data_IF_485295324375
#
_entry.id   IF_485295324375
#
_cell.length_a   1.000
_cell.length_b   1.000
_cell.length_c   1.000
_cell.angle_alpha   90.00
_cell.angle_beta   90.00
_cell.angle_gamma   90.00
#
_symmetry.space_group_name_H-M   'P 1'
#
loop_
_entity.id
_entity.type
_entity.pdbx_description
1 polymer ?
#
# COMPACT_ATOMS: atom_id res chain seq x y z
N UNK A 1 -4.75 -1.87 -4.77
CA UNK A 1 -3.42 -1.47 -3.59
C UNK A 1 -3.38 -0.44 -2.29
N UNK A 2 -3.43 -1.19 -1.47
CA UNK A 2 -3.86 0.46 -0.02
C UNK A 2 -2.37 0.95 0.43
N UNK A 3 -2.27 1.69 1.01
CA UNK A 3 -1.05 2.25 2.14
C UNK A 3 -1.76 2.05 3.56
N UNK A 4 -0.76 1.46 4.19
CA UNK A 4 -0.93 1.66 5.52
C UNK A 4 0.16 1.87 6.75
N UNK A 5 0.37 2.18 7.54
CA UNK A 5 1.19 2.78 8.55
C UNK A 5 0.61 2.44 9.93
N UNK A 6 1.51 2.15 10.88
CA UNK A 6 1.25 1.93 12.22
C UNK A 6 2.49 2.43 13.21
N UNK A 7 2.54 3.07 14.14
CA UNK A 7 3.60 3.78 14.64
C UNK A 7 2.84 3.59 16.14
N UNK A 8 3.96 3.08 17.11
CA UNK A 8 4.27 3.05 18.48
C UNK A 8 5.19 3.94 19.08
N UNK A 9 4.93 5.20 19.61
CA UNK A 9 5.79 6.33 19.88
C UNK A 9 5.77 6.50 21.66
N UNK A 10 6.79 7.71 21.77
CA UNK A 10 6.49 7.79 23.12
C UNK A 10 6.69 9.45 22.97
N UNK A 11 5.78 9.64 22.06
CA UNK A 11 4.34 11.02 22.04
C UNK A 11 3.59 11.15 21.30
N UNK A 12 2.40 12.06 20.92
CA UNK A 12 1.71 12.14 19.90
C UNK A 12 2.17 11.87 18.66
N UNK A 13 1.19 10.51 17.99
CA UNK A 13 1.65 10.29 16.49
C UNK A 13 0.81 11.07 16.09
N UNK A 14 -0.34 11.86 16.29
CA UNK A 14 -1.08 12.10 15.21
C UNK A 14 -0.39 13.08 13.62
N UNK A 15 0.45 13.47 13.66
CA UNK A 15 1.34 14.27 12.82
C UNK A 15 1.92 13.36 12.05
N UNK A 16 2.40 12.51 12.59
CA UNK A 16 3.72 11.34 11.90
C UNK A 16 2.48 10.46 11.36
N UNK A 17 1.79 10.19 11.80
CA UNK A 17 0.41 9.57 11.04
C UNK A 17 0.24 10.17 9.62
N UNK A 18 -0.21 11.26 9.63
CA UNK A 18 -0.81 12.45 8.42
C UNK A 18 0.50 12.05 7.56
N UNK A 19 2.01 12.52 8.00
CA UNK A 19 2.87 12.56 6.94
C UNK A 19 2.86 11.42 6.28
N UNK A 20 2.95 10.15 6.94
CA UNK A 20 2.96 9.03 6.72
C UNK A 20 1.85 8.63 5.36
N UNK A 21 0.70 8.85 5.80
CA UNK A 21 -0.42 8.41 5.15
C UNK A 21 0.35 9.66 3.47
N UNK A 22 0.80 11.10 4.05
CA UNK A 22 0.55 11.70 3.13
C UNK A 22 1.97 11.48 1.63
N UNK A 23 2.76 10.54 2.17
CA UNK A 23 4.00 9.80 1.58
C UNK A 23 3.00 8.99 0.76
N UNK A 24 2.23 8.07 1.45
CA UNK A 24 1.66 6.85 0.74
C UNK A 24 0.49 7.37 -0.13
N UNK A 25 0.47 8.56 -0.53
CA UNK A 25 -1.08 8.86 -1.20
C UNK A 25 -1.11 8.23 -2.46
N UNK A 26 -0.09 8.21 -3.31
CA UNK A 26 -0.02 7.44 -4.62
C UNK A 26 -0.37 5.90 -4.38
N UNK A 27 -0.74 5.34 -3.29
CA UNK A 27 -0.92 3.79 -3.08
C UNK A 27 -2.39 4.26 -2.98
N UNK A 28 -3.42 5.12 -2.26
CA UNK A 28 -4.81 5.09 -2.03
C UNK A 28 -4.83 6.76 -2.35
N UNK A 29 -6.06 6.57 -3.06
CA UNK A 29 -6.63 8.30 -3.27
C UNK A 29 -8.03 8.14 -2.99
N UNK A 30 -8.63 7.65 -2.53
CA UNK A 30 -10.03 7.33 -2.87
C UNK A 30 -10.28 7.50 -1.13
N UNK A 31 -10.15 7.17 0.02
CA UNK A 31 -10.55 6.94 0.97
C UNK A 31 -9.27 7.23 2.21
N UNK A 32 -9.14 8.13 3.49
CA UNK A 32 -7.71 8.04 4.55
C UNK A 32 -8.50 7.72 5.82
N UNK A 33 -7.88 7.05 6.52
CA UNK A 33 -8.11 7.47 7.43
C UNK A 33 -6.92 6.85 8.94
N UNK A 34 -6.88 7.57 10.05
CA UNK A 34 -6.44 7.51 11.19
C UNK A 34 -6.83 6.75 12.41
N UNK A 35 -6.36 6.51 13.31
CA UNK A 35 -6.70 5.81 14.91
C UNK A 35 -5.61 6.30 15.44
N UNK A 36 -6.00 6.69 16.71
CA UNK A 36 -4.84 7.08 17.84
C UNK A 36 -5.44 6.36 19.40
N UNK A 37 -4.92 5.88 20.28
CA UNK A 37 -5.13 5.61 21.59
C UNK A 37 -4.29 6.53 22.10
N UNK A 38 -5.26 6.70 23.55
CA UNK A 38 -4.44 7.15 24.50
C UNK A 38 -5.07 6.71 26.22
N UNK A 39 -4.41 6.17 26.55
CA UNK A 39 -4.67 6.02 28.09
C UNK A 39 -6.21 4.66 27.88
N UNK A 40 -6.57 3.94 26.90
CA UNK A 40 -7.39 3.12 26.37
C UNK A 40 -8.57 3.81 25.43
N UNK A 41 -8.41 5.16 25.81
CA UNK A 41 -9.24 6.04 24.64
C UNK A 41 -8.54 5.75 23.25
N UNK A 42 -9.77 5.61 22.66
CA UNK A 42 -9.65 4.78 20.83
C UNK A 42 -10.25 6.39 20.00
N UNK A 43 -9.67 7.42 19.06
CA UNK A 43 -9.81 8.43 18.86
C UNK A 43 -9.88 8.36 16.99
N UNK A 44 -10.74 8.37 16.40
CA UNK A 44 -10.91 7.94 14.95
C UNK A 44 -11.24 9.01 14.08
N UNK A 45 -10.43 9.02 13.17
CA UNK A 45 -11.33 10.11 12.17
C UNK A 45 -10.95 9.33 10.38
N UNK A 46 -12.05 9.51 10.00
CA UNK A 46 -11.79 8.48 8.63
C UNK A 46 -12.69 9.33 7.51
N UNK A 47 -12.28 9.63 6.58
CA UNK A 47 -13.52 9.50 5.54
C UNK A 47 -13.59 9.76 3.86
N UNK A 48 -13.71 9.59 2.97
CA UNK A 48 -13.22 10.14 1.68
C UNK A 48 -12.78 10.90 1.49
N UNK A 49 -11.71 10.48 0.14
CA UNK A 49 -10.84 11.60 -0.30
C UNK A 49 -9.33 11.65 0.11
N UNK A 50 -8.61 12.23 -0.36
CA UNK A 50 -7.36 13.01 0.28
C UNK A 50 -7.00 12.70 1.74
N UNK A 51 -6.04 12.24 2.14
CA UNK A 51 -5.23 12.46 3.15
C UNK A 51 -5.42 14.48 3.52
N UNK A 52 -5.06 15.03 2.93
CA UNK A 52 -5.48 16.61 3.37
C UNK A 52 -6.84 17.05 3.32
N UNK A 53 -7.42 16.21 2.03
CA UNK A 53 -8.83 16.42 2.53
C UNK A 53 -9.98 16.09 3.54
N UNK A 54 -9.34 15.01 4.21
CA UNK A 54 -9.92 14.46 4.94
C UNK A 54 -9.39 15.01 6.49
N UNK A 55 -8.22 15.09 6.42
CA UNK A 55 -7.65 15.33 8.10
C UNK A 55 -7.71 16.93 8.22
N UNK A 56 -8.62 17.24 8.76
CA UNK A 56 -8.49 19.04 8.97
C UNK A 56 -7.93 19.30 10.34
N UNK A 57 -7.85 20.66 10.41
CA UNK A 57 -7.01 20.87 12.07
C UNK A 57 -7.67 20.66 13.45
N UNK A 58 -8.67 20.54 13.52
CA UNK A 58 -10.18 20.22 14.30
C UNK A 58 -9.37 18.89 14.72
N UNK A 59 -9.44 18.00 13.32
CA UNK A 59 -9.74 16.29 13.47
C UNK A 59 -8.08 16.01 14.33
N UNK A 60 -6.95 16.59 13.33
CA UNK A 60 -5.85 16.20 14.22
C UNK A 60 -5.24 16.81 15.37
N UNK A 61 -6.58 17.59 15.77
CA UNK A 61 -6.29 17.76 17.54
C UNK A 61 -6.94 17.02 18.11
N UNK A 62 -8.30 16.04 17.96
CA UNK A 62 -8.49 15.36 18.56
C UNK A 62 -8.02 13.61 18.50
N UNK A 63 -7.01 13.51 17.34
CA UNK A 63 -6.50 12.57 17.24
C UNK A 63 -5.29 12.34 18.24
N UNK A 64 -5.48 12.44 19.59
CA UNK A 64 -4.23 11.76 20.46
C UNK A 64 -4.01 10.72 20.84
N UNK A 65 -2.92 10.13 21.50
CA UNK A 65 -2.13 8.88 21.82
C UNK A 65 -0.90 9.08 21.21
N UNK A 66 0.10 8.07 21.56
CA UNK A 66 1.12 7.77 21.40
C UNK A 66 1.21 6.47 20.91
N UNK A 67 0.12 6.31 20.24
CA UNK A 67 0.16 4.54 19.45
C UNK A 67 -1.31 5.09 18.30
N UNK A 68 -0.82 4.26 16.83
CA UNK A 68 -1.85 4.77 16.12
C UNK A 68 -1.41 3.74 15.10
N UNK A 69 -2.96 3.86 14.10
CA UNK A 69 -2.12 3.52 12.90
C UNK A 69 -2.92 4.02 11.68
N UNK A 70 -2.46 4.39 10.48
CA UNK A 70 -3.47 4.77 9.29
C UNK A 70 -3.26 4.49 7.98
N UNK A 71 -4.53 4.71 7.02
CA UNK A 71 -4.95 3.96 6.02
C UNK A 71 -5.26 5.12 4.87
N UNK A 72 -4.42 4.76 3.70
CA UNK A 72 -5.08 5.13 2.44
C UNK A 72 -5.95 4.40 1.64
N UNK A 73 -6.97 4.34 1.03
CA UNK A 73 -7.75 3.32 0.44
C UNK A 73 -7.71 3.81 -1.39
N UNK A 74 -6.69 2.14 -1.80
CA UNK A 74 -7.52 2.28 -3.40
C UNK A 74 -8.70 1.47 -3.33
N UNK A 75 -9.83 2.48 -4.56
CA UNK A 75 -10.78 0.72 -4.76
C UNK A 75 -10.17 -0.10 -5.39
N UNK A 76 -10.71 -1.38 -4.81
CA UNK A 76 -10.66 -2.74 -5.22
C UNK A 76 -12.08 -3.36 -5.91
N UNK A 77 -12.20 -4.26 -5.89
CA UNK A 77 -13.44 -5.17 -6.26
C UNK A 77 -14.73 -4.26 -5.11
N UNK A 78 -15.94 -3.98 -5.80
CA UNK A 78 -16.93 -3.91 -4.88
C UNK A 78 -17.42 -2.06 -5.04
N UNK A 79 -18.37 -2.10 -3.56
CA UNK A 79 -18.86 -0.98 -3.76
C UNK A 79 -17.88 0.84 -3.38
N UNK A 80 -18.99 1.81 -3.33
CA UNK A 80 -17.54 3.06 -3.33
C UNK A 80 -18.43 3.74 -2.12
N UNK A 81 -17.49 3.69 -0.65
CA UNK A 81 -18.15 4.44 0.62
C UNK A 81 -18.26 4.98 1.49
N UNK A 82 -18.19 5.99 2.46
CA UNK A 82 -17.54 6.01 3.26
C UNK A 82 -17.55 4.79 4.64
N UNK A 83 -18.21 3.72 4.42
CA UNK A 83 -18.18 2.65 5.29
C UNK A 83 -16.83 1.93 5.35
N UNK A 84 -16.44 1.82 4.11
CA UNK A 84 -15.40 1.07 3.66
C UNK A 84 -14.38 1.72 4.12
N UNK A 85 -14.12 3.33 4.14
CA UNK A 85 -13.13 3.62 4.69
C UNK A 85 -12.50 3.17 5.89
N UNK A 86 -11.00 2.81 5.93
CA UNK A 86 -10.45 1.95 7.21
C UNK A 86 -9.59 2.73 7.74
N UNK A 87 -8.93 2.56 9.01
CA UNK A 87 -8.94 1.45 9.55
C UNK A 87 -10.63 1.01 10.32
N UNK A 88 -10.86 -0.06 10.52
CA UNK A 88 -12.27 -0.68 10.62
C UNK A 88 -12.07 -1.26 12.10
N UNK A 89 -13.08 -1.10 12.84
CA UNK A 89 -13.05 -1.30 13.92
C UNK A 89 -14.58 -2.63 14.80
N UNK A 90 -13.84 -3.32 15.69
CA UNK A 90 -14.56 -4.19 16.20
C UNK A 90 -14.54 -4.22 17.91
N UNK A 91 -15.86 -4.07 18.48
CA UNK A 91 -15.41 -3.83 20.10
C UNK A 91 -15.41 -5.35 21.02
N UNK A 92 -15.29 -6.28 20.31
CA UNK A 92 -15.34 -7.69 21.24
C UNK A 92 -14.29 -8.29 20.00
N UNK A 93 -12.81 -9.07 20.76
CA UNK A 93 -12.63 -8.83 22.06
C UNK A 93 -11.95 -7.49 22.15
N UNK A 94 -11.91 -6.91 22.83
CA UNK A 94 -11.06 -5.60 23.92
C UNK A 94 -11.02 -4.67 22.60
N UNK A 95 -11.96 -4.38 21.86
CA UNK A 95 -11.46 -3.10 21.27
C UNK A 95 -10.30 -3.54 19.89
N UNK A 96 -10.76 -3.67 18.96
CA UNK A 96 -9.96 -4.01 17.81
C UNK A 96 -9.96 -2.87 16.23
N UNK A 97 -9.22 -2.39 16.38
CA UNK A 97 -8.80 -1.82 15.02
C UNK A 97 -7.70 -2.40 13.81
N UNK A 98 -8.13 -2.70 12.80
CA UNK A 98 -7.69 -3.18 11.55
C UNK A 98 -7.25 -2.19 10.30
N UNK A 99 -6.11 -1.77 9.87
CA UNK A 99 -5.99 -1.11 8.60
C UNK A 99 -5.50 -2.60 7.63
N UNK A 100 -6.14 -2.76 6.41
CA UNK A 100 -5.46 -3.87 5.03
C UNK A 100 -5.29 -3.11 4.13
N UNK A 101 -4.17 -3.98 3.05
CA UNK A 101 -3.33 -4.20 2.15
C UNK A 101 -3.74 -5.06 1.51
N UNK A 102 -4.79 -5.29 0.78
CA UNK A 102 -4.73 -6.70 0.17
C UNK A 102 -6.23 -7.22 -0.50
N UNK A 103 -6.09 -8.49 -0.76
CA UNK A 103 -7.86 -9.03 -1.06
C UNK A 103 -7.29 -10.30 -0.49
N UNK A 104 -8.42 -10.76 0.06
CA UNK A 104 -8.73 -12.21 0.68
C UNK A 104 -9.60 -12.80 -0.85
N UNK A 105 -9.15 -14.03 -1.43
CA UNK A 105 -10.28 -15.07 -2.57
C UNK A 105 -11.31 -15.77 -2.28
N UNK A 106 -11.18 -15.57 -0.48
CA UNK A 106 -12.12 -16.81 0.05
C UNK A 106 -13.07 -15.74 0.85
N UNK A 107 -13.14 -14.80 0.86
CA UNK A 107 -13.85 -13.74 1.81
C UNK A 107 -15.62 -13.94 2.11
N UNK A 108 -15.94 -14.19 0.66
CA UNK A 108 -17.77 -14.66 0.83
C UNK A 108 -17.63 -16.15 1.87
N UNK A 109 -17.12 -17.54 1.60
CA UNK A 109 -17.27 -18.52 2.42
C UNK A 109 -17.01 -18.02 3.91
N UNK A 110 -15.40 -17.09 4.14
CA UNK A 110 -15.13 -16.26 5.36
C UNK A 110 -16.21 -15.93 5.92
N UNK A 111 -16.99 -14.94 5.25
CA UNK A 111 -18.26 -14.01 5.91
C UNK A 111 -19.15 -15.17 6.55
N UNK A 112 -19.50 -16.15 5.83
CA UNK A 112 -21.01 -17.18 6.07
C UNK A 112 -19.76 -17.72 6.98
N UNK A 113 -18.74 -18.26 7.41
CA UNK A 113 -18.48 -19.08 8.99
C UNK A 113 -18.71 -17.67 10.02
N UNK A 114 -18.00 -16.83 9.71
CA UNK A 114 -18.26 -15.73 10.56
C UNK A 114 -19.42 -15.58 10.86
N UNK A 115 -20.81 -15.48 10.40
CA UNK A 115 -22.63 -15.37 10.47
C UNK A 115 -22.97 -16.50 11.44
N UNK A 116 -22.22 -18.02 10.94
CA UNK A 116 -23.13 -18.81 11.16
C UNK A 116 -22.00 -19.22 12.61
N UNK A 117 -20.85 -19.04 13.21
CA UNK A 117 -19.86 -19.64 14.24
C UNK A 117 -20.02 -18.34 15.23
N UNK A 118 -20.09 -17.02 15.29
CA UNK A 118 -19.89 -16.24 15.52
C UNK A 118 -20.76 -15.30 15.87
N UNK A 119 -22.00 -15.52 14.99
CA UNK A 119 -23.37 -14.53 15.12
C UNK A 119 -22.94 -13.35 14.91
N UNK A 120 -22.10 -13.06 14.29
CA UNK A 120 -21.23 -11.78 14.15
C UNK A 120 -21.96 -11.28 12.90
N UNK A 121 -22.85 -9.59 12.72
CA UNK A 121 -22.95 -9.12 11.48
C UNK A 121 -21.66 -8.09 11.14
N UNK A 122 -22.06 -8.43 9.69
CA UNK A 122 -20.82 -7.44 8.56
C UNK A 122 -21.47 -6.91 8.38
N UNK A 123 -21.16 -5.38 8.46
CA UNK A 123 -21.97 -3.67 7.91
C UNK A 123 -21.28 -3.44 6.36
N UNK A 124 -20.41 -4.47 5.80
CA UNK A 124 -19.70 -4.15 4.56
C UNK A 124 -19.60 -5.69 3.76
N UNK A 125 -19.22 -5.26 2.57
CA UNK A 125 -18.77 -6.53 1.89
C UNK A 125 -17.89 -6.28 1.77
N UNK A 126 -16.71 -6.05 2.46
CA UNK A 126 -15.55 -5.73 2.42
C UNK A 126 -14.73 -7.01 3.06
N UNK A 127 -13.91 -7.39 2.43
CA UNK A 127 -13.00 -8.78 2.91
C UNK A 127 -12.05 -8.19 3.67
N UNK A 128 -11.73 -7.17 4.25
CA UNK A 128 -10.80 -5.88 5.24
C UNK A 128 -11.87 -6.64 6.88
N UNK A 129 -13.12 -5.90 6.20
CA UNK A 129 -13.52 -6.64 7.71
C UNK A 129 -14.07 -8.02 8.01
N UNK A 130 -13.86 -8.83 6.87
CA UNK A 130 -14.17 -10.43 7.58
C UNK A 130 -12.71 -10.63 8.04
N UNK A 131 -11.53 -10.31 7.43
CA UNK A 131 -10.41 -10.21 7.98
C UNK A 131 -10.18 -10.15 9.63
N UNK A 132 -10.86 -8.49 9.72
CA UNK A 132 -11.08 -7.89 11.42
C UNK A 132 -11.61 -9.35 12.11
N UNK A 133 -12.80 -9.52 11.76
CA UNK A 133 -13.50 -10.64 12.48
C UNK A 133 -13.23 -11.91 12.74
N UNK A 134 -12.52 -12.54 11.46
CA UNK A 134 -11.89 -13.77 11.68
C UNK A 134 -10.77 -13.66 12.87
N UNK A 135 -9.48 -12.35 12.67
CA UNK A 135 -8.96 -12.19 13.98
C UNK A 135 -9.26 -12.51 15.31
N UNK A 136 -10.55 -11.11 15.28
CA UNK A 136 -11.74 -11.22 16.92
C UNK A 136 -11.45 -12.67 17.57
N UNK A 137 -12.23 -13.50 15.97
CA UNK A 137 -12.54 -14.94 16.73
C UNK A 137 -11.48 -15.07 17.36
N UNK A 138 -10.54 -15.69 16.11
CA UNK A 138 -9.13 -16.32 16.92
C UNK A 138 -8.84 -16.00 17.86
N UNK A 139 -8.79 -14.39 18.42
CA UNK A 139 -8.31 -13.93 19.68
C UNK A 139 -9.17 -14.20 20.89
N UNK A 140 -10.22 -14.53 20.70
CA UNK A 140 -12.04 -14.50 21.46
C UNK A 140 -11.27 -15.89 22.14
N UNK A 141 -10.86 -16.65 20.99
CA UNK A 141 -11.05 -18.27 21.31
C UNK A 141 -9.46 -18.64 22.42
N UNK A 142 -8.67 -17.63 22.49
CA UNK A 142 -7.67 -17.99 23.45
C UNK A 142 -8.04 -17.88 25.06
N UNK A 143 -9.55 -17.28 25.01
CA UNK A 143 -10.66 -17.57 26.23
C UNK A 143 -9.27 -16.23 27.52
N UNK A 144 -8.84 -15.33 27.04
CA UNK A 144 -7.95 -14.63 28.16
C UNK A 144 -8.71 -13.45 28.31
N UNK A 145 -8.72 -12.63 29.88
CA UNK A 145 -8.94 -11.77 30.06
C UNK A 145 -8.07 -10.41 29.48
N UNK A 146 -6.68 -10.67 29.74
CA UNK A 146 -5.68 -10.15 29.24
C UNK A 146 -4.74 -10.79 28.31
N UNK A 147 -4.57 -10.71 27.04
CA UNK A 147 -4.24 -11.59 25.79
C UNK A 147 -2.57 -10.93 25.91
N UNK A 148 -1.72 -12.19 26.23
CA UNK A 148 -0.17 -11.89 25.96
C UNK A 148 -0.10 -12.05 24.31
N UNK A 149 1.03 -11.54 24.63
CA UNK A 149 1.62 -11.62 22.67
C UNK A 149 1.81 -13.01 22.06
N UNK A 150 2.15 -14.24 23.17
CA UNK A 150 1.81 -15.02 22.64
C UNK A 150 0.12 -15.16 21.87
N UNK A 151 -0.72 -14.86 22.88
CA UNK A 151 -2.06 -15.17 22.39
C UNK A 151 -2.61 -14.42 21.35
N UNK A 152 -1.91 -12.94 20.87
CA UNK A 152 -2.04 -12.74 19.50
C UNK A 152 -1.12 -13.30 18.41
N UNK A 153 -0.38 -13.64 18.60
CA UNK A 153 0.56 -14.72 17.41
C UNK A 153 -0.50 -15.93 17.47
N UNK A 154 -0.91 -16.22 18.31
CA UNK A 154 -2.22 -17.74 17.90
C UNK A 154 -3.06 -17.05 17.20
N UNK A 155 -3.63 -16.13 17.63
CA UNK A 155 -4.78 -15.35 16.84
C UNK A 155 -4.28 -15.08 14.96
N UNK A 156 -3.25 -14.99 14.80
CA UNK A 156 -2.55 -14.10 13.38
C UNK A 156 -1.91 -16.21 13.11
N UNK A 157 -1.80 -17.02 13.70
CA UNK A 157 -1.87 -18.39 12.84
C UNK A 157 -3.23 -18.71 12.97
N UNK A 158 -4.12 -18.93 13.36
CA UNK A 158 -5.21 -18.81 13.09
C UNK A 158 -5.68 -18.15 12.05
N UNK A 159 -5.62 -16.51 11.60
CA UNK A 159 -5.86 -16.00 10.67
C UNK A 159 -5.15 -16.63 9.23
N UNK A 160 -4.08 -17.22 9.22
CA UNK A 160 -3.02 -17.63 7.95
C UNK A 160 -3.43 -19.47 7.90
N UNK A 161 -4.29 -19.98 8.87
CA UNK A 161 -4.58 -20.86 8.31
C UNK A 161 -6.14 -21.03 7.38
N UNK A 162 -7.37 -19.75 7.92
CA UNK A 162 -8.32 -19.69 7.48
C UNK A 162 -8.50 -18.79 6.29
N UNK A 163 -7.49 -17.55 6.32
CA UNK A 163 -7.60 -16.71 5.13
C UNK A 163 -6.73 -17.19 3.95
N UNK A 164 -7.34 -17.16 3.06
CA UNK A 164 -6.66 -16.95 1.48
C UNK A 164 -6.48 -16.02 0.86
N UNK A 165 -4.97 -15.34 0.16
CA UNK A 165 -4.76 -14.60 -0.46
C UNK A 165 -3.85 -13.61 -0.15
N UNK A 166 -3.49 -12.09 -0.28
CA UNK A 166 -2.61 -11.30 -0.17
C UNK A 166 -3.12 -10.75 0.45
N UNK A 167 -2.37 -10.10 1.67
CA UNK A 167 -2.05 -9.07 2.54
C UNK A 167 -1.06 -8.78 3.61
N UNK A 168 -1.28 -7.59 3.81
CA UNK A 168 -0.65 -6.72 4.90
C UNK A 168 -1.51 -5.80 6.06
N UNK A 169 -1.40 -6.35 6.90
CA UNK A 169 -2.56 -5.84 8.30
C UNK A 169 -1.46 -4.88 9.21
N UNK A 170 -1.80 -4.06 9.73
CA UNK A 170 -1.82 -3.58 11.20
C UNK A 170 -2.79 -3.27 11.69
N UNK A 171 -2.43 -3.21 12.93
CA UNK A 171 -4.06 -2.85 14.10
C UNK A 171 -3.35 -2.63 15.22
N UNK A 172 -4.84 -2.21 15.62
CA UNK A 172 -4.42 -1.64 17.36
C UNK A 172 -5.66 -2.36 18.31
N UNK A 173 -4.81 -3.16 19.23
CA UNK A 173 -5.71 -3.39 20.07
C UNK A 173 -5.65 -2.92 21.65
N UNK A 174 -6.97 -2.26 22.01
CA UNK A 174 -6.55 -1.08 22.95
C UNK A 174 -6.38 -1.32 24.20
N UNK A 175 -5.48 -1.02 24.56
CA UNK A 175 -4.70 -0.71 25.94
C UNK A 175 -3.38 -1.91 25.90
N UNK A 176 -3.62 -2.76 24.87
CA UNK A 176 -2.37 -3.48 24.88
C UNK A 176 -0.81 -3.29 23.94
N UNK A 177 -1.61 -2.45 22.66
CA UNK A 177 -0.55 -2.15 22.25
C UNK A 177 -1.00 -2.56 20.68
N UNK A 178 0.16 -2.12 19.28
CA UNK A 178 -0.18 -2.06 17.99
C UNK A 178 0.34 -3.66 17.23
N UNK A 179 0.04 -4.47 16.66
CA UNK A 179 0.49 -5.68 16.23
C UNK A 179 0.70 -5.27 14.14
N UNK A 180 1.42 -5.88 13.78
CA UNK A 180 1.15 -6.05 12.23
C UNK A 180 1.11 -7.24 11.77
N UNK A 181 1.15 -7.84 10.31
CA UNK A 181 1.19 -9.30 10.12
C UNK A 181 1.31 -9.16 8.51
N UNK A 182 1.81 -9.93 8.00
CA UNK A 182 1.91 -10.17 6.26
C UNK A 182 1.57 -11.54 6.09
N UNK A 183 0.72 -11.77 4.76
CA UNK A 183 0.52 -12.56 4.37
C UNK A 183 1.70 -13.96 4.21
N UNK A 184 1.30 -15.29 4.30
CA UNK A 184 2.07 -16.37 4.36
C UNK A 184 3.27 -16.41 2.46
N UNK A 185 3.09 -16.09 1.37
CA UNK A 185 3.57 -15.63 0.58
C UNK A 185 4.17 -14.25 0.38
N UNK A 186 3.95 -13.00 1.58
CA UNK A 186 4.96 -12.06 1.97
C UNK A 186 3.99 -11.24 0.03
N UNK A 187 3.19 -11.49 -0.87
CA UNK A 187 2.61 -10.90 -1.64
C UNK A 187 2.58 -8.97 -1.19
N UNK A 188 2.28 -8.80 -0.36
CA UNK A 188 2.06 -7.25 -0.20
C UNK A 188 3.25 -7.16 1.12
N UNK A 189 3.64 -5.90 0.56
CA UNK A 189 5.24 -5.44 1.41
C UNK A 189 4.44 -4.79 2.50
N UNK A 190 5.11 -5.40 3.49
CA UNK A 190 5.11 -4.58 4.83
C UNK A 190 6.54 -4.54 5.37
N UNK A 191 7.43 -3.47 5.89
CA UNK A 191 8.68 -3.35 6.56
C UNK A 191 8.52 -2.56 7.48
N UNK A 192 9.08 -2.63 8.84
CA UNK A 192 9.65 -2.00 10.06
C UNK A 192 10.89 -1.66 10.03
N UNK A 193 10.50 -0.52 11.10
CA UNK A 193 11.83 0.24 11.74
C UNK A 193 11.47 0.97 12.97
N UNK A 194 12.71 1.52 13.35
CA UNK A 194 13.12 1.69 14.88
C UNK A 194 13.42 3.14 14.84
N UNK A 195 13.05 4.09 15.82
CA UNK A 195 13.94 5.18 16.12
C UNK A 195 14.30 6.13 17.56
N UNK A 196 15.16 5.61 17.79
CA UNK A 196 15.93 6.04 19.48
C UNK A 196 15.41 7.30 19.75
N UNK A 197 14.92 7.65 20.60
CA UNK A 197 14.41 9.15 21.70
C UNK A 197 15.33 9.11 22.90
N UNK A 198 15.19 10.16 23.26
CA UNK A 198 15.73 10.48 24.64
C UNK A 198 14.59 9.78 25.79
N UNK A 199 12.91 9.56 24.90
CA UNK A 199 12.20 8.51 25.71
C UNK A 199 11.86 7.27 26.05
N UNK A 200 12.88 6.79 25.04
CA UNK A 200 13.42 5.12 24.29
C UNK A 200 12.97 5.10 23.09
N UNK A 201 12.75 3.35 23.14
CA UNK A 201 12.45 3.46 21.44
C UNK A 201 11.45 3.34 20.87
N UNK A 202 10.99 4.01 19.64
CA UNK A 202 9.90 3.79 19.17
C UNK A 202 9.32 2.80 17.70
N UNK A 203 9.05 2.69 17.34
CA UNK A 203 8.41 1.71 16.26
C UNK A 203 7.89 1.65 15.47
N UNK A 204 7.66 2.17 13.86
CA UNK A 204 7.10 2.35 12.77
C UNK A 204 6.75 0.73 11.58
N UNK A 205 5.71 0.55 11.29
CA UNK A 205 5.28 -0.43 10.52
C UNK A 205 4.60 0.32 9.07
N UNK A 206 5.10 -0.20 7.99
CA UNK A 206 4.76 0.73 6.91
C UNK A 206 5.02 0.13 5.72
N UNK A 207 3.73 0.17 4.91
CA UNK A 207 3.74 -0.52 3.19
C UNK A 207 4.78 -0.35 2.48
N UNK A 208 5.67 0.48 2.83
CA UNK A 208 6.95 1.01 2.23
C UNK A 208 8.12 2.20 2.68
N UNK A 209 9.71 1.28 2.78
CA UNK A 209 10.69 1.90 3.40
C UNK A 209 10.99 3.00 3.32
N UNK A 210 10.54 4.39 2.21
CA UNK A 210 10.84 5.42 2.09
C UNK A 210 9.56 6.32 3.48
N UNK A 211 9.18 5.92 3.81
CA UNK A 211 8.03 6.08 4.52
C UNK A 211 9.18 6.50 6.07
N UNK A 212 9.57 5.43 6.51
CA UNK A 212 10.25 5.56 7.20
C UNK A 212 11.52 6.52 6.95
N UNK A 213 12.19 6.54 6.56
CA UNK A 213 13.29 7.45 5.77
C UNK A 213 12.76 9.00 6.17
N UNK A 214 11.52 9.39 5.80
CA UNK A 214 11.07 10.15 5.76
C UNK A 214 10.60 11.35 7.37
N UNK A 215 10.07 9.80 8.27
CA UNK A 215 9.55 10.12 9.78
C UNK A 215 11.06 10.15 10.81
N UNK A 216 12.04 9.71 9.78
CA UNK A 216 13.37 9.36 10.46
C UNK A 216 13.53 8.61 11.44
N UNK A 217 12.93 6.94 11.36
CA UNK A 217 13.15 5.64 11.41
C UNK A 217 14.47 5.39 10.99
N UNK A 218 14.82 4.23 11.09
CA UNK A 218 16.22 3.23 10.35
C UNK A 218 15.30 2.02 10.29
N UNK A 219 15.11 1.95 9.16
CA UNK A 219 14.79 0.68 7.91
C UNK A 219 15.21 -0.46 9.09
N UNK A 220 15.00 -1.32 9.60
CA UNK A 220 14.93 -3.06 10.08
C UNK A 220 15.15 -3.66 9.08
N UNK A 221 13.90 -3.81 8.77
CA UNK A 221 13.85 -4.86 7.19
C UNK A 221 12.31 -5.19 7.15
N UNK A 222 12.15 -5.80 5.95
CA UNK A 222 10.30 -6.25 5.96
C UNK A 222 10.53 -7.26 6.85
N UNK A 223 8.67 -7.34 7.25
CA UNK A 223 8.14 -8.74 7.48
C UNK A 223 8.36 -9.76 7.10
N UNK A 224 8.77 -11.04 7.56
CA UNK A 224 9.07 -12.34 6.29
C UNK A 224 7.43 -12.85 5.73
N UNK A 225 7.64 -13.40 5.02
CA UNK A 225 6.19 -14.09 4.96
C UNK A 225 5.60 -14.86 6.23
N UNK A 226 4.25 -14.89 6.33
CA UNK A 226 3.88 -14.99 7.80
C UNK A 226 4.20 -15.03 9.03
N UNK A 227 5.19 -13.86 9.20
CA UNK A 227 5.50 -13.60 10.24
C UNK A 227 5.00 -12.34 10.53
N UNK A 228 4.39 -12.21 12.21
CA UNK A 228 3.53 -10.84 12.58
C UNK A 228 4.99 -10.26 13.70
N UNK A 229 4.15 -9.21 14.33
CA UNK A 229 5.06 -8.26 14.92
C UNK A 229 4.29 -7.68 15.89
N UNK A 230 4.32 -7.34 17.10
CA UNK A 230 3.73 -7.23 18.46
C UNK A 230 4.33 -5.73 19.04
N UNK A 231 4.16 -4.84 19.26
CA UNK A 231 4.62 -4.06 19.92
C UNK A 231 3.34 -3.63 21.43
N UNK A 232 4.25 -3.99 22.43
CA UNK A 232 3.09 -3.95 23.73
C UNK A 232 2.79 -2.34 24.02
N UNK A 233 1.51 -2.31 25.39
CA UNK A 233 1.57 -1.16 25.70
C UNK A 233 3.20 -0.79 26.61
N UNK A 234 4.29 -1.62 26.45
CA UNK A 234 5.30 -0.86 27.69
C UNK A 234 6.13 -0.33 26.38
N UNK A 235 5.86 -1.03 25.10
CA UNK A 235 6.80 -0.35 23.81
C UNK A 235 7.64 -1.47 23.48
N UNK A 236 7.64 -2.75 24.19
CA UNK A 236 8.13 -3.68 23.98
C UNK A 236 8.26 -4.58 22.45
N UNK A 237 8.91 -5.05 21.76
CA UNK A 237 9.32 -5.27 20.49
C UNK A 237 9.14 -6.99 20.57
N UNK A 238 7.81 -7.43 19.98
CA UNK A 238 7.87 -9.15 19.94
C UNK A 238 7.60 -9.56 18.47
N UNK A 239 8.21 -10.31 17.93
CA UNK A 239 8.39 -11.04 16.41
C UNK A 239 8.10 -12.50 16.41
N UNK A 240 7.20 -13.24 16.15
CA UNK A 240 6.91 -14.81 15.62
C UNK A 240 6.62 -15.06 14.19
N UNK A 241 7.13 -15.85 13.96
CA UNK A 241 6.89 -16.87 12.71
C UNK A 241 5.29 -17.32 13.07
N UNK A 242 4.00 -16.86 12.44
CA UNK A 242 2.86 -17.47 12.59
C UNK A 242 2.45 -18.69 11.85
N UNK A 243 2.82 -18.18 10.41
CA UNK A 243 2.30 -19.44 8.65
C UNK A 243 3.49 -20.61 9.40
N UNK A 244 2.93 -21.85 9.52
CA UNK A 244 3.85 -23.02 9.42
C UNK A 244 4.58 -23.03 7.95
N UNK A 245 3.76 -23.22 6.70
CA UNK A 245 4.31 -23.01 5.45
C UNK A 245 4.36 -21.78 5.04
N UNK A 246 5.41 -21.14 4.45
CA UNK A 246 5.74 -19.85 4.10
C UNK A 246 6.54 -20.28 2.82
N UNK A 247 6.78 -18.66 2.18
CA UNK A 247 7.83 -18.70 1.21
C UNK A 247 7.15 -17.30 0.51
N UNK A 248 8.67 -16.58 0.00
CA UNK A 248 8.62 -15.69 -0.71
C UNK A 248 7.76 -15.35 -1.86
N UNK A 249 6.87 -14.68 -2.29
CA UNK A 249 6.53 -14.78 -3.61
C UNK A 249 6.15 -13.25 -3.96
N UNK A 250 6.77 -12.36 -4.25
CA UNK A 250 6.65 -11.12 -3.72
C UNK A 250 5.73 -10.48 -5.42
N UNK A 251 5.02 -9.29 -5.14
CA UNK A 251 4.30 -9.05 -6.27
C UNK A 251 5.03 -8.00 -7.30
N UNK A 252 5.17 -8.67 -8.58
CA UNK A 252 5.97 -8.13 -9.91
C UNK A 252 5.18 -6.46 -9.97
N UNK A 253 4.06 -6.26 -9.94
CA UNK A 253 3.44 -4.62 -10.11
C UNK A 253 3.89 -3.93 -9.06
N UNK A 254 4.06 -4.40 -7.51
CA UNK A 254 5.02 -3.54 -6.61
C UNK A 254 6.39 -2.56 -7.13
N UNK A 255 6.78 -3.48 -8.23
CA UNK A 255 8.36 -3.11 -8.04
C UNK A 255 8.15 -2.57 -9.96
N UNK A 256 7.11 -2.67 -11.23
CA UNK A 256 7.29 -2.30 -12.42
C UNK A 256 6.16 -0.75 -11.71
N UNK A 257 5.35 -0.67 -11.33
CA UNK A 257 4.38 0.36 -11.13
C UNK A 257 4.01 1.02 -9.61
N UNK A 258 3.92 0.44 -8.91
CA UNK A 258 2.95 0.48 -7.70
C UNK A 258 4.13 1.50 -6.96
N UNK A 259 5.23 0.68 -6.08
CA UNK A 259 5.86 1.43 -5.23
C UNK A 259 6.36 2.31 -5.81
N UNK A 260 7.10 3.82 -4.78
CA UNK A 260 7.96 4.47 -5.10
C UNK A 260 9.65 3.79 -5.74
N UNK A 261 9.92 4.72 -6.74
CA UNK A 261 11.44 4.09 -7.13
C UNK A 261 12.44 4.28 -5.98
N UNK A 262 12.29 5.25 -5.23
CA UNK A 262 13.33 5.62 -3.66
C UNK A 262 12.59 4.44 -2.74
N UNK A 263 11.74 3.26 -2.62
CA UNK A 263 11.25 2.29 -1.81
C UNK A 263 12.53 1.26 -2.02
N UNK A 264 12.76 0.69 -0.84
CA UNK A 264 13.66 -0.81 -0.36
C UNK A 264 11.94 -1.91 -0.35
N UNK A 265 11.93 -3.33 -1.00
CA UNK A 265 10.94 -4.06 -0.27
C UNK A 265 11.74 -4.92 -0.66
N UNK A 266 11.65 -5.85 0.55
CA UNK A 266 12.77 -7.65 0.09
C UNK A 266 13.98 -7.25 -0.24
N UNK A 267 14.73 -6.29 0.23
CA UNK A 267 15.96 -5.63 0.01
C UNK A 267 15.85 -5.72 -1.36
N UNK A 268 15.18 -5.77 -2.10
CA UNK A 268 15.42 -5.33 -3.35
C UNK A 268 15.20 -3.60 -3.75
N UNK A 269 15.91 -2.68 -4.51
CA UNK A 269 15.67 -1.53 -4.59
C UNK A 269 14.98 -1.63 -6.07
N UNK A 270 13.48 -0.88 -5.39
CA UNK A 270 12.66 -0.33 -7.01
C UNK A 270 13.57 0.39 -7.86
N UNK A 271 14.03 1.42 -7.65
CA UNK A 271 14.58 2.13 -9.50
C UNK A 271 15.94 0.86 -9.06
N UNK A 272 16.93 0.23 -9.15
CA UNK A 272 17.50 -0.74 -9.59
C UNK A 272 16.66 -2.22 -9.85
N UNK A 273 15.48 -2.51 -9.71
CA UNK A 273 14.51 -3.45 -10.65
C UNK A 273 14.47 -2.52 -12.20
N UNK A 274 13.83 -1.45 -11.62
CA UNK A 274 13.19 -0.45 -12.87
C UNK A 274 14.97 -0.37 -14.31
N UNK A 275 15.17 -0.33 -13.88
CA UNK A 275 16.91 0.01 -14.37
C UNK A 275 16.90 -1.33 -15.19
N UNK A 276 17.16 -2.14 -14.39
CA UNK A 276 17.48 -3.80 -15.34
C UNK A 276 16.35 -4.07 -16.24
N UNK A 277 15.08 -3.82 -15.67
CA UNK A 277 14.04 -4.10 -16.51
C UNK A 277 14.62 -3.33 -18.10
N UNK A 278 14.88 -1.76 -18.34
CA UNK A 278 14.81 -0.87 -18.93
C UNK A 278 16.19 -1.44 -20.08
N UNK A 279 17.18 -2.15 -19.31
CA UNK A 279 18.35 -2.61 -19.98
C UNK A 279 17.61 -4.16 -20.40
N UNK A 280 17.29 -4.85 -20.04
CA UNK A 280 16.78 -6.28 -20.40
C UNK A 280 15.66 -6.10 -21.57
N UNK A 281 14.86 -5.20 -21.39
CA UNK A 281 14.15 -4.54 -22.60
C UNK A 281 14.71 -4.09 -23.84
N UNK A 282 15.68 -3.29 -23.66
CA UNK A 282 16.64 -3.40 -24.54
C UNK A 282 17.27 -4.02 -25.38
N UNK A 283 18.07 -4.78 -24.55
CA UNK A 283 18.40 -6.24 -24.93
C UNK A 283 17.55 -6.94 -26.13
N UNK A 284 16.39 -7.25 -25.63
CA UNK A 284 15.57 -8.11 -26.31
C UNK A 284 14.75 -6.95 -27.70
N UNK A 285 15.00 -5.99 -27.86
CA UNK A 285 14.81 -5.02 -29.29
C UNK A 285 16.01 -5.13 -30.05
N UNK A 286 17.06 -5.16 -29.56
CA UNK A 286 18.25 -5.13 -30.28
C UNK A 286 18.90 -6.31 -31.08
N UNK A 287 18.10 -7.57 -30.26
CA UNK A 287 17.81 -9.38 -30.81
C UNK A 287 17.13 -9.41 -31.82
N UNK A 288 15.61 -8.67 -31.47
CA UNK A 288 14.77 -8.73 -32.24
C UNK A 288 14.40 -7.83 -33.32
N UNK A 289 15.75 -6.65 -33.43
CA UNK A 289 15.16 -5.90 -34.42
C UNK A 289 16.77 -4.41 -34.40
N UNK A 290 17.83 -5.21 -35.13
CA UNK A 290 19.20 -4.77 -34.86
C UNK A 290 19.04 -3.45 -35.87
N UNK A 291 18.56 -3.39 -37.17
CA UNK A 291 18.47 -1.93 -37.26
C UNK A 291 16.89 -1.39 -36.84
N UNK A 292 16.86 -0.93 -35.81
CA UNK A 292 15.58 0.10 -35.08
C UNK A 292 15.06 0.74 -35.76
N UNK A 293 16.17 1.61 -36.21
CA UNK A 293 15.45 3.06 -36.72
C UNK A 293 15.02 3.74 -36.05
N UNK A 294 15.27 3.83 -34.70
CA UNK A 294 14.60 4.86 -33.46
C UNK A 294 15.49 6.03 -33.03
N UNK A 295 15.12 7.44 -33.35
CA UNK A 295 15.65 8.39 -33.17
C UNK A 295 15.78 8.78 -31.84
N UNK A 296 14.96 8.92 -31.30
CA UNK A 296 14.04 9.38 -29.78
C UNK A 296 13.24 8.16 -28.69
N UNK A 297 14.02 8.20 -27.71
CA UNK A 297 13.26 7.36 -26.95
C UNK A 297 12.46 7.80 -25.76
N UNK A 298 11.02 7.78 -25.95
CA UNK A 298 9.81 9.00 -25.10
C UNK A 298 9.08 7.73 -23.74
N UNK A 299 9.20 8.44 -22.42
CA UNK A 299 8.78 7.66 -21.66
C UNK A 299 7.39 8.23 -21.18
N UNK A 300 6.33 7.27 -20.95
CA UNK A 300 4.90 7.79 -21.00
C UNK A 300 5.10 8.00 -18.58
N UNK A 301 4.98 9.19 -18.92
CA UNK A 301 4.96 9.70 -17.61
C UNK A 301 3.96 8.97 -16.51
N UNK A 302 4.37 8.77 -15.01
CA UNK A 302 5.55 9.41 -14.71
C UNK A 302 6.01 7.54 -14.30
N UNK A 303 5.56 6.85 -14.33
CA UNK A 303 6.17 5.35 -13.53
C UNK A 303 7.27 4.83 -14.80
N UNK A 304 7.26 5.13 -15.97
CA UNK A 304 8.20 4.38 -16.79
C UNK A 304 9.56 5.06 -17.44
N UNK A 305 9.71 6.17 -16.53
CA UNK A 305 10.84 7.01 -16.91
C UNK A 305 12.17 6.00 -16.45
N UNK A 306 12.59 5.79 -15.16
CA UNK A 306 13.58 4.81 -15.26
C UNK A 306 14.19 3.94 -15.94
N UNK A 307 12.78 2.79 -16.65
CA UNK A 307 13.21 2.32 -17.06
C UNK A 307 13.63 2.61 -18.54
N UNK A 308 12.69 3.57 -19.06
CA UNK A 308 13.07 4.34 -20.11
C UNK A 308 14.33 5.13 -20.46
N UNK A 309 14.75 5.75 -19.67
CA UNK A 309 16.30 5.77 -19.01
C UNK A 309 17.13 4.93 -19.42
N UNK A 310 17.33 3.84 -19.11
CA UNK A 310 18.18 2.50 -18.93
C UNK A 310 17.73 2.06 -20.44
N UNK A 311 17.12 1.93 -20.83
CA UNK A 311 16.79 1.61 -22.92
C UNK A 311 17.17 2.69 -23.42
N UNK A 312 16.97 3.53 -23.56
CA UNK A 312 17.59 4.65 -24.10
C UNK A 312 19.18 4.40 -24.34
N UNK A 313 19.91 4.55 -22.93
CA UNK A 313 21.40 4.59 -22.86
C UNK A 313 21.99 3.33 -23.41
N UNK A 314 21.43 2.00 -23.35
CA UNK A 314 21.33 0.67 -23.89
C UNK A 314 21.46 0.95 -25.32
N UNK A 315 20.72 1.48 -25.88
CA UNK A 315 20.40 1.61 -27.20
C UNK A 315 21.18 2.77 -28.05
N UNK A 316 21.55 3.84 -27.15
CA UNK A 316 22.72 4.66 -27.75
C UNK A 316 21.74 5.59 -28.62
N UNK A 317 20.51 5.75 -28.09
CA UNK A 317 19.71 6.61 -28.47
C UNK A 317 19.00 7.88 -27.30
N UNK A 318 19.02 9.35 -27.72
CA UNK A 318 18.21 10.58 -27.19
C UNK A 318 16.88 9.94 -26.36
N UNK A 319 16.95 10.33 -25.05
CA UNK A 319 16.05 9.67 -24.52
C UNK A 319 15.15 11.42 -23.95
N UNK A 320 13.94 11.50 -24.37
CA UNK A 320 12.90 13.00 -24.59
C UNK A 320 12.33 12.66 -23.61
N UNK A 321 11.61 14.06 -22.95
CA UNK A 321 9.94 14.36 -22.91
C UNK A 321 9.26 14.49 -23.49
N UNK A 322 8.65 13.86 -24.21
CA UNK A 322 7.37 13.76 -25.59
C UNK A 322 6.07 14.15 -24.66
N UNK A 323 5.81 13.84 -23.43
CA UNK A 323 4.68 13.76 -22.95
C UNK A 323 4.57 14.95 -21.42
N UNK A 324 3.67 15.84 -21.16
CA UNK A 324 3.30 16.48 -20.02
C UNK A 324 2.27 16.28 -19.03
N UNK A 325 2.84 15.42 -18.12
CA UNK A 325 1.85 15.54 -17.32
C UNK A 325 1.15 16.63 -16.25
N UNK A 326 -0.20 16.65 -16.69
CA UNK A 326 -1.05 18.32 -15.68
C UNK A 326 -1.11 17.22 -14.45
N UNK A 327 -0.27 17.89 -13.26
CA UNK A 327 -0.32 17.34 -11.96
C UNK A 327 -0.95 17.99 -10.70
N UNK A 328 -2.20 18.77 -11.41
CA UNK A 328 -3.19 19.25 -10.48
C UNK A 328 -4.44 18.17 -11.15
N UNK A 329 -4.50 17.30 -11.76
CA UNK A 329 -4.88 16.19 -12.35
C UNK A 329 -5.24 15.00 -11.73
N UNK A 330 -5.72 14.80 -10.52
CA UNK A 330 -5.51 12.98 -9.82
C UNK A 330 -5.76 12.03 -10.58
N UNK A 331 -5.60 10.90 -10.27
CA UNK A 331 -5.91 9.58 -10.91
C UNK A 331 -7.35 9.32 -11.38
N UNK A 332 -7.99 9.40 -12.30
CA UNK A 332 -9.20 9.20 -13.15
C UNK A 332 -10.03 7.88 -13.35
N UNK A 333 -9.07 6.63 -12.60
CA UNK A 333 -9.80 5.57 -12.74
C UNK A 333 -11.33 5.38 -12.19
N UNK A 334 -11.54 6.12 -11.34
CA UNK A 334 -13.24 6.08 -11.19
C UNK A 334 -13.98 5.88 -11.50
N UNK A 335 -13.34 6.64 -12.95
CA UNK A 335 -14.85 6.94 -13.83
C UNK A 335 -15.44 6.16 -14.53
N UNK A 336 -17.14 6.17 -14.44
CA UNK A 336 -17.53 5.02 -15.26
C UNK A 336 -17.86 5.75 -16.59
N UNK A 337 -17.64 4.82 -17.62
CA UNK A 337 -17.69 5.37 -19.13
C UNK A 337 -16.41 5.25 -19.96
N UNK A 338 -16.31 4.62 -21.26
CA UNK A 338 -15.28 4.86 -22.39
C UNK A 338 -14.95 6.18 -22.40
N UNK A 339 -16.19 6.98 -22.92
CA UNK A 339 -15.72 8.00 -23.33
C UNK A 339 -15.25 9.06 -22.60
N UNK A 340 -15.63 8.99 -21.41
CA UNK A 340 -15.13 10.02 -20.03
C UNK A 340 -13.48 9.47 -19.74
N UNK A 341 -13.07 8.38 -19.77
CA UNK A 341 -11.82 7.54 -19.91
C UNK A 341 -11.41 8.74 -20.86
N UNK A 342 -11.31 8.44 -22.13
CA UNK A 342 -10.90 9.10 -23.36
C UNK A 342 -10.07 10.57 -23.26
N UNK A 343 -11.27 11.25 -22.57
CA UNK A 343 -11.50 12.37 -22.02
C UNK A 343 -10.41 13.20 -21.09
N UNK A 344 -10.24 11.97 -20.41
CA UNK A 344 -9.43 12.07 -19.17
C UNK A 344 -7.79 12.07 -19.35
N UNK A 345 -7.84 11.01 -20.67
CA UNK A 345 -6.16 11.06 -20.68
C UNK A 345 -5.52 11.89 -21.56
N UNK A 346 -6.59 12.75 -22.16
CA UNK A 346 -6.11 13.72 -22.78
C UNK A 346 -6.10 15.33 -22.08
N UNK A 347 -6.69 15.51 -20.84
CA UNK A 347 -6.67 16.53 -19.88
C UNK A 347 -5.38 16.07 -19.00
N UNK A 348 -4.84 14.80 -18.70
CA UNK A 348 -4.03 14.75 -18.18
C UNK A 348 -2.65 15.08 -18.74
N UNK A 349 -2.53 14.55 -20.03
CA UNK A 349 -1.51 14.30 -20.90
C UNK A 349 -1.57 15.50 -22.41
N UNK A 350 -0.13 16.00 -22.30
CA UNK A 350 -0.25 16.93 -23.41
C UNK A 350 0.87 16.24 -24.23
N UNK A 351 1.13 16.53 -25.34
CA UNK A 351 2.13 16.24 -26.52
C UNK A 351 2.37 17.33 -26.55
N UNK A 352 4.32 16.89 -26.65
CA UNK A 352 5.19 18.16 -27.22
C UNK A 352 5.70 17.62 -28.30
N UNK A 353 4.51 18.62 -29.20
CA UNK A 353 5.04 18.11 -30.99
C UNK A 353 5.82 18.57 -31.47
N UNK A 354 7.38 19.00 -31.08
CA UNK A 354 8.63 19.00 -31.05
C UNK A 354 9.43 17.93 -30.98
N UNK A 355 9.02 17.14 -30.51
CA UNK A 355 9.30 15.68 -29.96
C UNK A 355 9.28 14.54 -31.08
N UNK A 356 7.90 14.66 -31.10
CA UNK A 356 7.38 13.70 -32.33
C UNK A 356 7.32 13.72 -34.23
N UNK A 357 7.66 15.35 -34.51
CA UNK A 357 7.34 15.17 -36.13
C UNK A 357 8.97 15.23 -36.61
N UNK A 358 9.00 14.39 -37.31
CA UNK A 358 9.66 13.59 -38.63
C UNK A 358 10.84 12.73 -37.62
N UNK A 359 10.18 12.08 -36.59
CA UNK A 359 11.18 11.01 -35.95
C UNK A 359 10.29 9.53 -35.84
N UNK A 360 11.33 8.88 -35.81
CA UNK A 360 10.53 7.40 -35.26
C UNK A 360 10.48 7.30 -33.70
N UNK A 361 9.50 7.54 -33.26
CA UNK A 361 10.12 7.69 -31.44
C UNK A 361 9.55 5.71 -31.26
N UNK A 362 10.18 5.89 -29.83
CA UNK A 362 9.83 4.56 -29.09
C UNK A 362 9.32 4.91 -28.29
N UNK A 363 8.21 4.68 -27.74
CA UNK A 363 7.00 5.05 -26.41
C UNK A 363 7.57 3.90 -25.62
N UNK A 364 7.97 4.29 -24.27
CA UNK A 364 7.90 2.93 -23.22
C UNK A 364 6.93 3.70 -22.17
N UNK A 365 5.90 2.32 -21.82
CA UNK A 365 5.17 2.63 -20.77
C UNK A 365 5.48 1.68 -19.63
N UNK A 366 5.01 1.65 -18.91
CA UNK A 366 5.29 0.23 -17.32
C UNK A 366 4.03 -1.07 -17.75
N UNK A 367 3.18 -0.80 -18.65
CA UNK A 367 2.52 -1.45 -18.57
C UNK A 367 1.25 -1.63 -19.69
N UNK A 368 0.76 -2.60 -20.55
CA UNK A 368 -0.49 -2.25 -21.29
C UNK A 368 -1.56 -3.33 -20.44
N UNK A 369 -2.80 -2.35 -20.10
CA UNK A 369 -4.02 -3.61 -19.15
C UNK A 369 -4.88 -3.94 -20.40
N UNK A 370 -5.59 -2.86 -20.21
CA UNK A 370 -6.36 -3.08 -21.51
C UNK A 370 -6.17 -2.40 -22.84
N UNK A 371 -5.19 -1.78 -23.33
CA UNK A 371 -5.07 -0.65 -24.46
C UNK A 371 -5.51 0.32 -24.61
N UNK A 372 -6.37 0.59 -23.88
CA UNK A 372 -7.26 2.12 -24.56
C UNK A 372 -6.49 2.93 -23.92
N UNK A 373 -5.82 3.18 -22.94
CA UNK A 373 -4.90 4.40 -22.81
C UNK A 373 -3.62 4.40 -23.57
N UNK A 374 -3.46 3.44 -24.30
CA UNK A 374 -2.26 3.13 -24.95
C UNK A 374 -2.46 3.71 -26.73
N UNK A 375 -3.56 3.40 -26.32
CA UNK A 375 -3.96 3.77 -28.09
C UNK A 375 -4.46 5.00 -28.47
N UNK A 376 -5.04 6.06 -26.90
CA UNK A 376 -5.36 7.69 -26.92
C UNK A 376 -3.71 8.06 -26.70
N UNK A 377 -2.28 7.52 -26.37
CA UNK A 377 -1.26 7.68 -26.24
C UNK A 377 -0.74 8.05 -27.35
N UNK A 378 -0.82 6.72 -28.47
CA UNK A 378 -0.29 6.73 -30.28
C UNK A 378 -1.03 7.75 -30.37
N UNK A 379 -2.40 7.72 -30.76
CA UNK A 379 -2.85 8.56 -31.52
C UNK A 379 -2.40 10.34 -31.15
N UNK A 380 -2.32 10.71 -29.75
CA UNK A 380 -1.61 11.82 -29.51
C UNK A 380 -0.07 12.07 -30.29
N UNK A 381 0.70 10.98 -30.35
CA UNK A 381 1.77 10.92 -31.20
C UNK A 381 2.09 10.96 -31.89
N UNK A 382 0.89 10.46 -32.60
CA UNK A 382 0.75 10.57 -34.27
C UNK A 382 0.37 12.06 -35.12
#
# INVERSE_FOLDING_TARGET
>A
MCGVVGISGKSSVNLRLYDALTMLQHRGQDAAGIVTESGGELHQCKGEGLARDVFRRSHMMRLVGDVGIGHVRYPTAGSSGPALAQPLYVNSPYGIFVAHNGNLTNADELRQQVFRDDLRHLNTDSDSEVLLNIFAHELQAQGKLAPSSDDIFAAVSGVHERCKGAYAVVGLIANYGMFAFRDRFGIRPLCFGKRETAKGTEYAVVSESVVLDSLGFELIRDLQPGEALFVDELGVLHLHQCAKEHQLMPCIFEHVYFARPDSLIDDISVYKCRLRMGEKLADKLIRLKPDHGIDVVIPIPDTSRVSAQALAERLGVKLREGFMKNRYIGRTFIMPGQTERKKSVRQKLNAVKLEFAGKNVLLVDDSIVRGTTSQEIIQMAR
#
